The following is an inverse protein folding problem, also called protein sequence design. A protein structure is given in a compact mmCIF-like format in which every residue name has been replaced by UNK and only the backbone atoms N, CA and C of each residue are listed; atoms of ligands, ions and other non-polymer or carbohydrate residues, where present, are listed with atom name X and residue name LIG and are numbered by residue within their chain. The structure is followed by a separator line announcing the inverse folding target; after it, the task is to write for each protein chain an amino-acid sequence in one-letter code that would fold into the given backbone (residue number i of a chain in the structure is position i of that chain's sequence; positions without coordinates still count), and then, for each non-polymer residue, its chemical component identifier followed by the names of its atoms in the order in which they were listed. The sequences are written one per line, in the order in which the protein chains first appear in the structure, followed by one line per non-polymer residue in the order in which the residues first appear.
data_IF_584564474136
#
_entry.id   IF_584564474136
#
_cell.length_a   1.000
_cell.length_b   1.000
_cell.length_c   1.000
_cell.angle_alpha   90.00
_cell.angle_beta   90.00
_cell.angle_gamma   90.00
#
_symmetry.space_group_name_H-M   'P 1'
#
loop_
_entity.id
_entity.type
_entity.pdbx_description
1 polymer ?
#
# COMPACT_ATOMS: atom_id res chain seq x y z
N UNK A 1 -5.68 19.72 -9.61
CA UNK A 1 -4.46 18.55 -9.45
C UNK A 1 -5.49 17.19 -9.07
N UNK A 2 -5.28 16.37 -9.90
CA UNK A 2 -5.87 14.75 -9.68
C UNK A 2 -4.86 14.17 -9.24
N UNK A 3 -4.74 13.53 -8.10
CA UNK A 3 -3.81 12.43 -7.41
C UNK A 3 -4.15 11.48 -7.24
N UNK A 4 -3.54 10.28 -7.93
CA UNK A 4 -3.96 8.81 -8.22
C UNK A 4 -2.87 7.71 -7.68
N UNK A 5 -3.61 7.53 -6.68
CA UNK A 5 -1.83 6.39 -5.91
C UNK A 5 -2.67 4.72 -6.16
N UNK A 6 -1.99 3.94 -6.20
CA UNK A 6 -1.88 2.51 -6.07
C UNK A 6 -2.75 1.57 -7.00
N UNK A 7 -2.63 2.28 -8.85
CA UNK A 7 -3.21 1.89 -9.37
C UNK A 7 -2.48 3.02 -10.80
N UNK A 8 -2.76 1.81 -12.21
CA UNK A 8 -2.00 2.27 -13.05
C UNK A 8 -2.77 2.39 -14.75
N UNK A 9 -4.49 1.84 -14.12
CA UNK A 9 -4.94 1.63 -15.28
C UNK A 9 -6.34 2.52 -14.62
N UNK A 10 -6.89 3.42 -16.17
CA UNK A 10 -8.28 4.16 -15.47
C UNK A 10 -9.32 2.96 -14.98
N UNK A 11 -9.31 1.76 -15.62
CA UNK A 11 -10.40 0.99 -15.89
C UNK A 11 -10.83 0.89 -13.67
N UNK A 12 -9.93 0.82 -12.76
CA UNK A 12 -9.48 1.05 -11.45
C UNK A 12 -10.22 1.86 -10.85
N UNK A 13 -10.63 2.98 -11.62
CA UNK A 13 -11.58 4.03 -10.70
C UNK A 13 -12.91 3.43 -10.85
N UNK A 14 -13.44 2.78 -11.52
CA UNK A 14 -14.51 1.61 -11.30
C UNK A 14 -15.71 3.42 -12.25
N UNK A 15 -16.45 3.37 -11.29
CA UNK A 15 -17.39 4.80 -11.75
C UNK A 15 -16.59 6.57 -12.02
N UNK A 16 -16.07 6.07 -11.03
CA UNK A 16 -15.24 7.56 -11.47
C UNK A 16 -14.17 7.64 -12.09
N UNK A 17 -14.19 6.99 -13.21
CA UNK A 17 -13.19 6.73 -14.59
C UNK A 17 -13.71 7.87 -15.20
N UNK A 18 -14.81 7.63 -15.94
CA UNK A 18 -15.71 8.95 -16.85
C UNK A 18 -15.52 10.42 -16.12
N UNK A 19 -15.37 10.63 -15.08
CA UNK A 19 -15.34 11.61 -14.15
C UNK A 19 -13.59 12.21 -14.43
N UNK A 20 -12.65 11.95 -13.75
CA UNK A 20 -11.46 11.91 -14.15
C UNK A 20 -10.72 12.04 -15.55
N UNK A 21 -11.21 11.18 -16.04
CA UNK A 21 -11.17 11.34 -17.83
C UNK A 21 -11.28 12.07 -18.27
N UNK A 22 -12.99 12.77 -18.71
CA UNK A 22 -13.45 13.84 -18.90
C UNK A 22 -12.56 15.63 -18.12
N UNK A 23 -11.99 15.16 -17.37
CA UNK A 23 -11.26 16.11 -16.41
C UNK A 23 -9.83 16.76 -16.74
N UNK A 24 -10.07 18.37 -17.08
CA UNK A 24 -9.09 19.08 -17.38
C UNK A 24 -7.94 19.58 -16.14
N UNK A 25 -7.85 18.94 -15.21
CA UNK A 25 -6.70 18.82 -14.11
C UNK A 25 -5.94 17.93 -14.58
N UNK A 26 -4.69 18.29 -14.20
CA UNK A 26 -3.39 17.87 -14.30
C UNK A 26 -3.61 16.48 -13.24
N UNK A 27 -3.34 15.61 -14.17
CA UNK A 27 -3.57 14.22 -13.59
C UNK A 27 -1.68 13.22 -13.39
N UNK A 28 -1.45 12.56 -12.37
CA UNK A 28 -0.60 12.12 -11.66
C UNK A 28 -0.79 10.92 -10.84
N UNK A 29 -0.31 9.82 -11.62
CA UNK A 29 -0.10 8.41 -10.90
C UNK A 29 1.08 8.32 -10.12
N UNK A 30 1.19 7.99 -9.18
CA UNK A 30 2.04 7.29 -8.32
C UNK A 30 1.76 5.51 -8.10
N UNK A 31 2.92 5.05 -8.85
CA UNK A 31 2.25 3.49 -8.30
C UNK A 31 3.24 2.14 -9.02
N UNK A 32 3.40 1.56 -8.12
CA UNK A 32 4.67 0.17 -7.80
C UNK A 32 3.69 -1.14 -8.93
N UNK A 33 3.06 -1.38 -9.25
CA UNK A 33 2.64 -1.93 -10.03
C UNK A 33 3.13 -1.99 -11.48
N UNK A 34 3.08 -3.38 -12.67
CA UNK A 34 3.65 -3.45 -13.97
C UNK A 34 2.51 -3.21 -14.63
N UNK A 35 3.20 -2.66 -16.22
CA UNK A 35 2.50 -2.50 -16.93
C UNK A 35 1.63 -1.31 -17.26
N UNK A 36 1.84 0.13 -16.73
CA UNK A 36 1.28 1.08 -16.50
C UNK A 36 0.95 1.72 -17.62
N UNK A 37 -0.29 1.98 -17.94
CA UNK A 37 -0.90 2.49 -18.87
C UNK A 37 -0.20 4.18 -19.43
N UNK A 38 -0.65 4.77 -20.17
CA UNK A 38 -0.18 6.05 -20.83
C UNK A 38 -1.19 6.59 -20.81
N UNK A 39 -1.53 7.20 -19.66
CA UNK A 39 -2.86 8.38 -19.17
C UNK A 39 -2.77 9.22 -18.33
N UNK A 40 -2.09 9.21 -17.80
CA UNK A 40 -1.60 10.69 -16.84
C UNK A 40 -0.60 11.49 -17.17
N UNK A 41 -0.92 12.58 -17.11
CA UNK A 41 -0.12 13.40 -17.33
C UNK A 41 1.76 13.77 -16.61
N UNK A 42 1.64 12.92 -15.19
CA UNK A 42 2.76 12.65 -14.74
C UNK A 42 2.41 11.35 -14.66
N UNK A 43 3.75 10.35 -14.99
CA UNK A 43 3.52 8.95 -14.18
C UNK A 43 5.04 8.76 -13.27
N UNK A 44 4.66 8.52 -12.15
CA UNK A 44 6.05 7.93 -11.31
C UNK A 44 5.47 6.35 -11.25
N UNK A 45 6.39 5.28 -12.01
CA UNK A 45 6.31 3.93 -11.81
C UNK A 45 7.47 3.64 -11.55
N UNK A 46 7.27 2.61 -10.36
CA UNK A 46 8.51 1.88 -9.80
C UNK A 46 8.00 0.35 -9.29
N UNK A 47 7.87 -0.79 -9.72
CA UNK A 47 7.63 -1.94 -9.81
C UNK A 47 8.94 -2.34 -9.37
N UNK A 48 10.23 -2.06 -8.87
CA UNK A 48 10.98 -2.42 -7.54
C UNK A 48 10.76 -2.41 -6.20
N UNK A 49 9.61 -0.64 -6.26
CA UNK A 49 9.31 -0.55 -4.77
C UNK A 49 8.43 -1.83 -4.58
N UNK A 50 8.62 -2.35 -2.90
CA UNK A 50 7.74 -3.00 -2.25
C UNK A 50 6.16 -2.53 -2.35
N UNK A 51 5.93 -0.84 -2.31
CA UNK A 51 4.62 -0.62 -2.43
C UNK A 51 4.59 0.82 -2.95
N UNK A 52 3.54 1.45 -3.33
CA UNK A 52 3.39 2.69 -3.45
C UNK A 52 3.49 3.01 -2.13
N UNK A 53 3.09 2.89 -0.96
CA UNK A 53 3.68 3.71 0.59
C UNK A 53 5.11 4.16 0.21
N UNK A 54 6.20 3.02 0.16
CA UNK A 54 7.39 3.42 -0.31
C UNK A 54 7.86 4.17 -0.96
N UNK A 55 7.16 4.67 -1.78
CA UNK A 55 7.33 5.48 -3.20
C UNK A 55 7.34 6.67 -2.63
N UNK A 56 5.62 6.42 -2.08
CA UNK A 56 5.34 8.21 -1.15
C UNK A 56 6.61 8.21 -0.42
N UNK A 57 6.80 7.86 0.39
CA UNK A 57 7.94 8.02 1.49
C UNK A 57 9.50 8.09 1.23
N UNK A 58 10.18 8.05 -0.19
CA UNK A 58 10.97 8.02 -0.84
C UNK A 58 10.63 9.52 -1.45
N UNK A 59 9.90 10.11 -2.17
CA UNK A 59 9.17 11.65 -2.93
C UNK A 59 8.90 12.80 -1.77
N UNK A 60 8.45 12.25 -0.81
CA UNK A 60 8.34 13.04 0.58
C UNK A 60 9.82 13.66 0.95
N UNK A 61 10.43 12.39 1.03
CA UNK A 61 11.91 12.61 1.90
C UNK A 61 12.62 13.38 0.69
N UNK A 62 12.69 13.21 -0.35
CA UNK A 62 13.77 13.65 -1.37
C UNK A 62 13.06 15.32 -1.57
N UNK A 63 12.04 15.78 -1.47
CA UNK A 63 11.41 16.87 -1.78
C UNK A 63 11.62 17.96 -0.50
N UNK A 64 11.10 17.30 0.62
CA UNK A 64 11.20 18.28 1.77
C UNK A 64 11.84 17.26 3.25
N UNK A 65 12.37 16.22 2.78
CA UNK A 65 13.41 15.82 4.19
C UNK A 65 12.65 14.99 5.14
N UNK A 66 13.26 13.97 6.05
CA UNK A 66 12.44 13.39 6.79
C UNK A 66 11.71 13.73 8.02
N UNK A 67 11.72 14.99 8.62
CA UNK A 67 11.05 16.03 9.52
C UNK A 67 9.13 16.43 9.46
N UNK A 68 9.20 16.08 7.61
CA UNK A 68 8.11 15.87 7.09
C UNK A 68 6.85 14.80 7.50
N UNK A 69 7.49 13.68 7.82
CA UNK A 69 6.96 12.35 8.50
C UNK A 69 6.79 12.55 9.67
N UNK A 70 5.57 13.15 9.87
CA UNK A 70 4.75 13.04 11.42
C UNK A 70 4.41 11.39 11.85
N UNK A 71 4.07 11.41 12.71
CA UNK A 71 3.73 10.04 13.60
C UNK A 71 2.57 9.84 12.38
N UNK A 72 0.88 10.63 12.64
CA UNK A 72 0.03 9.64 11.76
C UNK A 72 0.47 9.52 10.42
N UNK A 73 1.24 10.01 9.97
CA UNK A 73 1.67 9.70 8.81
C UNK A 73 2.43 8.53 8.36
N UNK A 74 3.62 8.41 9.26
CA UNK A 74 4.27 7.17 9.53
C UNK A 74 3.53 5.83 9.79
N UNK A 75 2.11 5.88 10.24
CA UNK A 75 1.27 4.84 10.64
C UNK A 75 0.94 4.47 9.41
N UNK A 76 0.19 5.66 8.61
CA UNK A 76 -0.61 4.99 7.26
C UNK A 76 0.53 4.21 6.12
N UNK A 77 1.95 5.36 6.36
CA UNK A 77 2.83 4.56 5.02
C UNK A 77 3.49 2.96 5.68
N UNK A 78 3.23 2.67 7.27
CA UNK A 78 3.83 1.31 7.74
C UNK A 78 2.91 0.57 7.19
N UNK A 79 1.56 0.92 7.23
CA UNK A 79 0.48 -0.33 7.00
C UNK A 79 0.75 -0.24 5.41
N UNK A 80 0.38 0.16 4.39
CA UNK A 80 0.34 0.13 2.86
C UNK A 80 2.00 -0.68 3.26
N UNK A 81 3.02 -0.77 3.69
CA UNK A 81 4.52 -1.38 3.66
C UNK A 81 4.05 -2.65 3.77
N UNK A 82 3.57 -2.73 5.10
CA UNK A 82 3.19 -4.26 5.35
C UNK A 82 2.22 -5.26 4.83
N UNK A 83 1.08 -4.57 4.56
CA UNK A 83 0.26 -4.56 4.02
C UNK A 83 0.20 -5.65 2.18
N UNK A 84 1.23 -4.95 2.10
CA UNK A 84 1.81 -5.12 0.38
C UNK A 84 2.62 -6.30 0.10
N UNK A 85 3.32 -6.19 1.42
CA UNK A 85 4.37 -7.02 1.89
C UNK A 85 4.01 -8.61 2.11
N UNK A 86 2.57 -8.68 2.85
CA UNK A 86 2.25 -9.96 3.84
C UNK A 86 2.97 -9.15 5.03
N UNK A 87 3.14 -8.87 5.58
CA UNK A 87 4.36 -8.01 6.72
C UNK A 87 5.88 -9.02 6.51
N UNK A 88 6.08 -8.51 5.44
CA UNK A 88 7.54 -9.16 4.91
C UNK A 88 7.58 -10.56 4.45
N UNK A 89 7.00 -11.31 4.63
CA UNK A 89 6.66 -12.81 3.86
C UNK A 89 6.51 -13.15 2.60
N UNK A 90 6.06 -11.88 1.44
CA UNK A 90 6.23 -11.89 0.21
C UNK A 90 6.59 -10.61 -0.70
N UNK A 91 6.87 -10.49 -1.62
CA UNK A 91 6.68 -9.75 -2.88
C UNK A 91 8.11 -9.07 -2.76
N UNK A 92 8.47 -7.53 -3.60
CA UNK A 92 9.69 -7.09 -3.20
C UNK A 92 9.98 -6.40 -2.41
N UNK A 93 11.22 -6.63 -1.70
CA UNK A 93 12.03 -5.77 -0.70
C UNK A 93 13.23 -5.95 -0.66
N UNK A 94 13.63 -4.57 -0.05
CA UNK A 94 15.14 -4.70 0.01
C UNK A 94 15.62 -4.14 0.84
N UNK A 95 16.84 -3.59 1.42
CA UNK A 95 17.83 -3.15 2.70
C UNK A 95 17.61 -2.37 3.02
N UNK A 96 16.80 -1.07 1.89
CA UNK A 96 16.27 0.27 1.66
C UNK A 96 14.90 0.24 1.82
N UNK A 97 13.83 -0.33 2.09
CA UNK A 97 12.45 -0.89 2.46
C UNK A 97 12.92 -0.77 4.05
N UNK A 98 13.51 -1.45 4.69
CA UNK A 98 13.86 -2.01 6.16
C UNK A 98 14.42 -0.66 6.66
N UNK A 99 15.12 0.28 5.87
CA UNK A 99 16.14 1.43 6.46
C UNK A 99 14.69 2.33 6.33
N UNK A 100 13.89 2.55 5.66
CA UNK A 100 12.23 3.12 5.51
C UNK A 100 11.45 2.76 6.55
N UNK A 101 11.31 1.52 6.92
CA UNK A 101 10.41 1.26 8.10
C UNK A 101 11.28 1.57 9.18
N UNK A 102 12.60 1.26 9.66
CA UNK A 102 13.69 2.09 10.73
C UNK A 102 12.81 3.68 11.54
N UNK A 103 12.85 4.34 9.99
CA UNK A 103 12.57 5.69 10.06
C UNK A 103 11.31 6.15 10.16
N UNK A 104 10.39 5.15 9.84
CA UNK A 104 8.90 5.31 9.99
C UNK A 104 8.76 4.95 11.86
N UNK A 105 9.55 3.90 12.06
CA UNK A 105 9.85 3.34 14.04
C UNK A 105 10.19 4.38 14.31
N UNK A 106 11.42 5.49 14.20
CA UNK A 106 11.32 6.25 14.90
C UNK A 106 10.75 7.72 15.09
N UNK A 107 9.51 7.62 14.74
CA UNK A 107 8.54 8.45 14.41
C UNK A 107 7.44 8.27 15.86
N UNK A 108 8.16 7.18 16.48
CA UNK A 108 7.24 6.35 17.70
C UNK A 108 5.94 5.98 17.47
N UNK A 109 5.61 5.18 15.89
CA UNK A 109 4.26 4.17 16.05
C UNK A 109 4.71 3.09 17.04
N UNK A 110 3.00 2.80 16.87
CA UNK A 110 3.00 1.47 17.67
C UNK A 110 2.77 0.61 16.92
N UNK A 111 3.93 -0.39 16.15
CA UNK A 111 4.00 -1.02 15.67
C UNK A 111 3.32 -2.55 15.81
N UNK A 112 3.48 -2.73 17.35
CA UNK A 112 2.47 -3.81 17.73
C UNK A 112 0.83 -3.55 17.50
N UNK A 113 0.47 -2.51 18.08
CA UNK A 113 -1.00 -1.97 18.27
C UNK A 113 -1.56 -2.28 16.68
N UNK A 114 -0.91 -1.70 15.57
CA UNK A 114 -0.96 -1.78 14.07
C UNK A 114 -0.91 -3.40 13.40
N UNK A 115 0.46 -3.72 13.76
CA UNK A 115 0.10 -5.67 13.70
C UNK A 115 -1.32 -6.31 13.88
N UNK A 116 -1.33 -5.81 15.25
CA UNK A 116 -2.56 -6.74 15.83
C UNK A 116 -3.97 -6.11 15.20
N UNK A 117 -4.06 -4.78 14.90
CA UNK A 117 -5.55 -4.54 14.39
C UNK A 117 -5.57 -5.22 12.82
N UNK A 118 -4.72 -5.31 12.25
CA UNK A 118 -4.64 -6.27 10.70
C UNK A 118 -4.89 -7.03 10.45
N UNK A 119 -3.78 -7.96 11.76
CA UNK A 119 -3.56 -8.99 11.00
C UNK A 119 -4.11 -10.02 12.56
N UNK A 120 -4.20 -9.48 13.10
CA UNK A 120 -5.00 -10.07 14.51
C UNK A 120 -6.11 -10.33 15.33
N UNK A 121 -7.10 -9.21 14.52
CA UNK A 121 -8.47 -8.12 14.90
C UNK A 121 -9.37 -9.35 14.06
N UNK A 122 -10.01 -10.28 14.17
CA UNK A 122 -10.56 -11.06 13.13
C UNK A 122 -12.59 -10.97 14.35
N UNK A 123 -13.21 -10.73 13.57
CA UNK A 123 -14.60 -10.91 14.28
C UNK A 123 -14.85 -12.50 14.51
N UNK A 124 -15.90 -12.35 15.81
CA UNK A 124 -16.11 -14.11 15.64
C UNK A 124 -17.18 -15.18 14.74
N UNK A 125 -17.01 -14.15 13.87
CA UNK A 125 -18.15 -14.49 12.34
C UNK A 125 -17.20 -14.83 11.66
N UNK A 126 -15.99 -14.13 11.66
CA UNK A 126 -15.32 -14.56 10.65
C UNK A 126 -13.96 -15.71 11.38
N UNK A 127 -14.25 -16.18 12.28
CA UNK A 127 -13.32 -16.99 12.92
C UNK A 127 -14.81 -18.69 13.21
N UNK A 128 -15.98 -18.31 13.20
CA UNK A 128 -16.59 -19.35 12.58
C UNK A 128 -17.05 -20.09 11.21
N UNK A 129 -16.81 -18.58 10.36
CA UNK A 129 -16.81 -19.20 8.98
C UNK A 129 -15.64 -19.67 8.49
N UNK A 130 -14.18 -19.49 9.33
CA UNK A 130 -13.34 -20.19 8.39
C UNK A 130 -13.17 -21.33 9.63
N UNK A 131 -12.90 -21.38 11.14
CA UNK A 131 -13.56 -23.23 11.33
C UNK A 131 -14.52 -23.89 10.41
N UNK A 132 -15.76 -23.23 9.90
CA UNK A 132 -16.37 -24.17 9.27
C UNK A 132 -16.01 -24.95 7.88
N UNK A 133 -15.15 -23.73 7.27
CA UNK A 133 -14.54 -23.91 6.04
C UNK A 133 -13.82 -24.99 5.74
N UNK A 134 -12.48 -24.76 7.02
CA UNK A 134 -11.26 -25.75 7.09
C UNK A 134 -12.02 -26.86 7.90
N UNK A 135 -12.97 -27.32 8.65
CA UNK A 135 -14.05 -29.09 8.70
C UNK A 135 -14.39 -29.40 8.21
N UNK A 136 -15.28 -28.60 7.18
CA UNK A 136 -16.42 -29.30 6.59
C UNK A 136 -16.43 -28.91 4.76
N UNK A 137 -15.29 -27.88 4.51
CA UNK A 137 -14.89 -27.99 3.27
C UNK A 137 -13.89 -28.14 2.36
N UNK A 138 -12.89 -28.34 3.41
CA UNK A 138 -11.20 -28.28 3.13
C UNK A 138 -11.37 -29.72 2.41
N UNK A 139 -10.32 -29.88 1.24
CA UNK A 139 -10.13 -31.39 0.39
C UNK A 139 -8.43 -31.15 0.27
N UNK A 140 -7.75 -32.20 1.16
CA UNK A 140 -6.85 -32.40 0.36
C UNK A 140 -6.03 -33.10 -0.66
N UNK A 141 -5.66 -32.49 -1.49
CA UNK A 141 -4.94 -33.01 -2.38
C UNK A 141 -4.06 -33.54 -2.51
N UNK A 142 -3.19 -34.73 -2.65
CA UNK A 142 -1.99 -35.19 -2.46
C UNK A 142 -1.30 -35.26 -3.89
#
# INVERSE_FOLDING_TARGET
LILMLDFNQPDRLGEAEKHVTASKAKKVVIDHHLNPEKFPDILISDPTACSTSELIYRIVTDLNGKPFISKPYAEALYVGIITDTGNFEHGTYSGDTFRIVADLLETGIDKGTIQNLIYNNFSADRMRLMGYALNQKMVIIP
#
